data_IF_140263854956
#
_entry.id   IF_140263854956
#
_cell.length_a   1.000
_cell.length_b   1.000
_cell.length_c   1.000
_cell.angle_alpha   90.00
_cell.angle_beta   90.00
_cell.angle_gamma   90.00
#
_symmetry.space_group_name_H-M   'P 1'
#
loop_
_entity.id
_entity.type
_entity.pdbx_description
1 polymer ?
#
# COMPACT_ATOMS: atom_id res chain seq x y z
N UNK A 1 -25.95 6.78 -12.49
CA UNK A 1 -24.48 6.29 -12.92
C UNK A 1 -23.93 7.37 -11.97
N UNK A 2 -22.51 7.25 -11.06
CA UNK A 2 -21.82 8.57 -10.61
C UNK A 2 -20.44 8.69 -11.64
N UNK A 3 -20.19 9.44 -11.75
CA UNK A 3 -18.90 9.95 -12.60
C UNK A 3 -18.07 10.69 -11.37
N UNK A 4 -16.70 10.15 -11.26
CA UNK A 4 -15.83 10.87 -10.13
C UNK A 4 -14.53 11.35 -11.24
N UNK A 5 -14.03 12.39 -11.19
CA UNK A 5 -13.15 13.13 -12.11
C UNK A 5 -11.96 13.72 -10.89
N UNK A 6 -10.64 12.61 -11.11
CA UNK A 6 -9.38 12.66 -10.25
C UNK A 6 -8.28 13.06 -10.81
N UNK A 7 -7.46 13.41 -9.95
CA UNK A 7 -5.97 13.41 -10.62
C UNK A 7 -4.45 12.69 -9.59
N UNK A 8 -4.07 12.10 -10.55
CA UNK A 8 -2.46 11.27 -9.96
C UNK A 8 -1.51 12.21 -9.36
N UNK A 9 -1.53 12.20 -7.84
CA UNK A 9 -0.44 13.24 -7.42
C UNK A 9 1.21 12.36 -7.08
N UNK A 10 1.01 11.04 -6.91
CA UNK A 10 1.63 10.51 -6.79
C UNK A 10 1.76 9.00 -7.13
N UNK A 11 3.12 7.87 -7.51
CA UNK A 11 2.95 6.70 -7.80
C UNK A 11 4.19 5.99 -6.63
N UNK A 12 4.00 5.78 -5.89
CA UNK A 12 5.29 5.05 -5.17
C UNK A 12 5.12 3.79 -4.18
N UNK A 13 6.21 3.42 -3.39
CA UNK A 13 6.28 2.47 -2.65
C UNK A 13 5.96 2.78 -0.60
N UNK A 14 5.01 2.20 -0.42
CA UNK A 14 4.87 2.67 1.08
C UNK A 14 6.15 2.60 1.94
N UNK A 15 6.07 2.73 2.94
CA UNK A 15 7.68 2.30 4.10
C UNK A 15 7.30 0.82 4.47
N UNK A 16 8.36 0.60 4.44
CA UNK A 16 9.06 -0.96 4.68
C UNK A 16 8.03 -1.46 6.06
N UNK A 17 7.68 -2.26 5.52
CA UNK A 17 6.97 -3.56 7.11
C UNK A 17 7.92 -4.66 6.77
N UNK A 18 8.40 -5.09 7.90
CA UNK A 18 8.84 -5.97 8.41
C UNK A 18 8.28 -7.12 9.27
N UNK A 19 8.02 -8.37 8.22
CA UNK A 19 7.87 -9.21 8.59
C UNK A 19 8.43 -10.39 9.28
N UNK A 20 8.65 -10.36 10.49
CA UNK A 20 9.64 -11.50 11.19
C UNK A 20 8.74 -12.43 11.62
N UNK A 21 9.04 -13.58 11.40
CA UNK A 21 8.88 -15.06 11.87
C UNK A 21 10.37 -15.82 12.48
N UNK A 22 9.53 -16.62 13.77
CA UNK A 22 10.65 -17.15 14.56
C UNK A 22 10.02 -18.62 15.51
N UNK A 23 10.50 -19.73 15.46
CA UNK A 23 10.23 -20.72 16.24
C UNK A 23 11.43 -21.44 17.33
N UNK A 24 10.65 -20.98 18.33
CA UNK A 24 11.78 -21.40 19.24
C UNK A 24 12.24 -22.75 19.97
N UNK A 25 13.62 -22.58 19.57
CA UNK A 25 14.35 -24.17 19.78
C UNK A 25 14.32 -25.08 18.14
N UNK A 26 14.20 -24.22 17.39
CA UNK A 26 13.96 -24.72 16.30
C UNK A 26 15.38 -24.27 15.22
N UNK A 27 16.17 -23.00 15.15
CA UNK A 27 17.45 -22.62 14.78
C UNK A 27 16.18 -21.55 13.60
N UNK A 28 15.22 -21.72 13.63
CA UNK A 28 14.14 -20.88 12.63
C UNK A 28 13.74 -19.38 12.82
N UNK A 29 14.44 -18.54 12.20
CA UNK A 29 14.36 -17.31 12.11
C UNK A 29 14.26 -16.96 10.54
N UNK A 30 13.11 -16.09 10.38
CA UNK A 30 12.67 -15.35 8.96
C UNK A 30 12.77 -13.57 8.83
N UNK A 31 12.77 -13.05 8.09
CA UNK A 31 12.69 -11.91 8.26
C UNK A 31 12.27 -11.86 6.79
N UNK A 32 11.33 -10.70 6.47
CA UNK A 32 11.26 -10.92 5.01
C UNK A 32 10.73 -9.19 5.18
N UNK A 33 11.21 -8.00 4.61
CA UNK A 33 10.39 -6.65 4.21
C UNK A 33 9.49 -7.01 2.77
N UNK A 34 8.59 -6.19 3.81
CA UNK A 34 7.48 -5.82 2.12
C UNK A 34 7.51 -4.53 1.65
N UNK A 35 7.18 -3.86 0.51
CA UNK A 35 6.81 -2.43 1.01
C UNK A 35 5.90 -2.31 -0.78
N UNK A 36 4.28 -2.00 -0.11
CA UNK A 36 3.05 -1.89 -1.01
C UNK A 36 3.53 -0.75 -1.92
N UNK A 37 3.14 -1.24 -2.99
CA UNK A 37 2.74 -0.13 -4.39
C UNK A 37 1.96 0.30 -3.82
N UNK A 38 1.72 1.94 -4.18
CA UNK A 38 0.48 2.63 -3.86
C UNK A 38 0.38 3.87 -5.33
N UNK A 39 -0.86 4.47 -4.92
CA UNK A 39 -1.12 5.58 -6.16
C UNK A 39 -2.11 6.50 -5.06
N UNK A 40 -1.23 7.62 -5.27
CA UNK A 40 -2.04 8.49 -4.42
C UNK A 40 -2.82 9.77 -5.64
N UNK A 41 -4.37 9.81 -4.82
CA UNK A 41 -4.87 10.34 -6.17
C UNK A 41 -5.52 11.77 -5.30
N UNK A 42 -6.05 12.75 -5.83
CA UNK A 42 -7.05 14.02 -5.41
C UNK A 42 -7.76 13.95 -6.44
N UNK A 43 -8.87 13.71 -5.11
CA UNK A 43 -10.39 13.75 -6.11
C UNK A 43 -11.31 15.39 -6.03
N UNK A 44 -11.15 15.70 -7.27
CA UNK A 44 -11.36 17.07 -7.61
C UNK A 44 -13.03 17.44 -7.84
N UNK A 45 -14.22 16.46 -8.24
CA UNK A 45 -15.39 16.63 -8.86
C UNK A 45 -16.00 15.22 -8.91
N UNK A 46 -17.57 15.14 -8.14
CA UNK A 46 -18.17 14.24 -8.34
C UNK A 46 -19.95 14.77 -8.94
N UNK A 47 -19.83 13.78 -10.11
CA UNK A 47 -20.59 14.13 -10.46
C UNK A 47 -21.91 12.73 -9.82
N UNK A 48 -23.19 13.64 -9.66
CA UNK A 48 -24.22 12.52 -9.32
C UNK A 48 -25.29 13.18 -10.42
N UNK A 49 -25.77 12.14 -10.88
CA UNK A 49 -26.72 11.93 -12.14
C UNK A 49 -28.02 11.53 -11.54
#
# INVERSE_FOLDING_TARGET
>A
NVKIVGEILRQGRAKKVIAFKMKRRKGFSKKQGHRQSFTALKIKEIHVQ
#
